data_IF_803665129894
#
_entry.id   IF_803665129894
#
_cell.length_a   1.000
_cell.length_b   1.000
_cell.length_c   1.000
_cell.angle_alpha   90.00
_cell.angle_beta   90.00
_cell.angle_gamma   90.00
#
_symmetry.space_group_name_H-M   'P 1'
#
loop_
_entity.id
_entity.type
_entity.pdbx_description
1 polymer ?
#
# COMPACT_ATOMS: atom_id res chain seq x y z
N UNK A 1 3.47 5.55 -14.75
CA UNK A 1 2.57 5.41 -15.86
C UNK A 1 2.93 6.83 -16.69
N UNK A 2 2.94 6.49 -17.79
CA UNK A 2 3.21 7.91 -18.47
C UNK A 2 2.21 8.07 -19.73
N UNK A 3 1.96 9.78 -19.14
CA UNK A 3 0.58 9.68 -20.54
C UNK A 3 0.74 11.12 -21.60
N UNK A 4 0.49 11.36 -22.26
CA UNK A 4 0.85 12.59 -23.16
C UNK A 4 -0.02 13.65 -22.77
N UNK A 5 0.60 14.72 -22.60
CA UNK A 5 -0.15 15.62 -21.60
C UNK A 5 -1.34 16.21 -23.05
N UNK A 6 -0.86 16.41 -24.03
CA UNK A 6 -1.73 16.79 -25.08
C UNK A 6 -2.83 15.88 -25.68
N UNK A 7 -3.67 16.43 -26.13
CA UNK A 7 -4.64 15.98 -27.25
C UNK A 7 -4.33 16.04 -28.65
N UNK A 8 -3.58 16.82 -28.84
CA UNK A 8 -3.69 16.74 -30.51
C UNK A 8 -1.73 16.99 -30.85
N UNK A 9 -0.80 16.18 -31.64
CA UNK A 9 -0.07 16.38 -32.13
C UNK A 9 1.64 16.55 -31.48
N UNK A 10 1.29 16.81 -30.17
CA UNK A 10 2.32 16.75 -29.61
C UNK A 10 2.92 16.03 -28.36
N UNK A 11 3.67 15.12 -29.02
CA UNK A 11 3.99 13.89 -28.29
C UNK A 11 4.85 13.89 -27.14
N UNK A 12 6.10 14.61 -27.66
CA UNK A 12 7.18 15.11 -26.72
C UNK A 12 6.82 15.43 -25.19
N UNK A 13 5.03 15.61 -25.22
CA UNK A 13 4.74 16.72 -23.88
C UNK A 13 4.56 15.08 -23.11
N UNK A 14 5.45 14.58 -22.73
CA UNK A 14 4.83 13.55 -21.84
C UNK A 14 5.07 13.74 -20.06
N UNK A 15 4.07 13.07 -19.18
CA UNK A 15 4.03 13.29 -17.80
C UNK A 15 3.94 11.53 -17.38
N UNK A 16 4.64 11.32 -16.25
CA UNK A 16 5.34 11.05 -15.75
C UNK A 16 4.85 10.87 -14.57
N UNK A 17 4.07 9.85 -14.09
CA UNK A 17 3.68 9.16 -12.65
C UNK A 17 3.97 7.93 -12.54
N UNK A 18 4.15 8.03 -11.08
CA UNK A 18 4.35 6.29 -10.09
C UNK A 18 3.54 6.28 -8.93
N UNK A 19 2.99 5.02 -8.71
CA UNK A 19 2.27 4.27 -7.35
C UNK A 19 3.38 3.57 -6.93
N UNK A 20 4.08 4.20 -5.88
CA UNK A 20 4.73 3.45 -4.97
C UNK A 20 3.91 2.72 -3.98
N UNK A 21 3.93 1.30 -3.37
CA UNK A 21 3.33 0.50 -2.90
C UNK A 21 4.82 -0.08 -1.80
N UNK A 22 4.57 0.50 -0.61
CA UNK A 22 5.04 0.07 0.62
C UNK A 22 4.76 -1.12 1.30
N UNK A 23 6.06 -2.21 0.89
CA UNK A 23 5.52 -3.31 1.77
C UNK A 23 6.00 -3.72 2.77
N UNK A 24 5.67 -4.02 4.17
CA UNK A 24 6.11 -4.28 5.59
C UNK A 24 5.76 -5.93 5.82
N UNK A 25 7.06 -6.42 6.36
CA UNK A 25 6.46 -7.53 7.06
C UNK A 25 6.79 -7.58 8.72
N UNK A 26 6.00 -7.98 9.48
CA UNK A 26 6.03 -8.55 10.47
C UNK A 26 5.98 -9.86 10.90
N UNK A 27 6.62 -10.18 11.71
CA UNK A 27 6.73 -12.10 12.00
C UNK A 27 6.14 -11.79 13.66
N UNK A 28 5.37 -12.64 13.72
CA UNK A 28 4.92 -12.64 15.82
C UNK A 28 5.59 -14.02 15.80
N UNK A 29 6.58 -14.49 16.54
CA UNK A 29 7.38 -15.54 17.11
C UNK A 29 6.56 -16.95 18.00
N UNK A 30 5.63 -15.68 19.03
CA UNK A 30 4.79 -16.54 19.58
C UNK A 30 3.46 -15.43 19.67
N UNK A 31 2.23 -16.27 19.10
CA UNK A 31 1.10 -15.47 19.31
C UNK A 31 0.47 -15.34 20.53
N UNK A 32 0.00 -14.96 21.38
CA UNK A 32 -0.74 -14.94 22.42
C UNK A 32 -2.28 -14.79 22.33
N UNK A 33 -3.19 -15.18 23.00
CA UNK A 33 -4.48 -15.18 22.17
C UNK A 33 -4.62 -13.34 22.62
N UNK A 34 -4.33 -12.21 24.15
CA UNK A 34 -4.60 -11.22 23.97
C UNK A 34 -3.98 -10.61 22.91
N UNK A 35 -2.68 -10.90 22.34
CA UNK A 35 -1.93 -10.31 21.48
C UNK A 35 -2.64 -10.34 20.08
N UNK A 36 -2.94 -10.96 19.32
CA UNK A 36 -4.35 -11.29 18.30
C UNK A 36 -5.56 -10.25 18.51
N UNK A 37 -6.13 -10.63 20.10
CA UNK A 37 -7.29 -9.62 20.18
C UNK A 37 -6.88 -8.32 20.05
N UNK A 38 -5.83 -7.68 20.20
CA UNK A 38 -5.14 -6.30 20.38
C UNK A 38 -4.71 -5.88 18.87
N UNK A 39 -4.22 -6.69 18.12
CA UNK A 39 -4.00 -6.64 16.91
C UNK A 39 -5.34 -6.29 15.37
N UNK A 40 -6.38 -7.08 16.31
CA UNK A 40 -7.98 -6.81 15.27
C UNK A 40 -8.33 -5.48 16.10
N UNK A 41 -8.15 -4.77 17.14
CA UNK A 41 -8.88 -3.96 17.49
C UNK A 41 -7.95 -2.61 17.23
N UNK A 42 -7.04 -2.64 16.94
CA UNK A 42 -5.75 -1.49 16.53
C UNK A 42 -6.61 -0.55 15.43
N UNK A 43 -6.64 0.87 15.45
CA UNK A 43 -7.14 1.66 13.97
C UNK A 43 -5.96 1.86 13.70
N UNK A 44 -6.04 1.14 12.32
CA UNK A 44 -5.45 1.03 11.42
C UNK A 44 -5.87 2.34 10.72
N UNK A 45 -4.56 3.21 10.01
CA UNK A 45 -4.84 4.27 9.13
C UNK A 45 -5.37 3.73 8.08
N UNK A 46 -6.90 4.64 7.65
CA UNK A 46 -7.85 3.73 6.33
C UNK A 46 -6.65 3.25 5.16
N UNK A 47 -5.39 3.87 4.97
CA UNK A 47 -4.85 3.80 3.36
C UNK A 47 -3.60 2.63 3.31
N UNK A 48 -4.23 1.43 4.62
CA UNK A 48 -2.69 0.62 5.25
C UNK A 48 -3.49 -0.71 5.16
N UNK A 49 -3.59 -1.33 4.24
CA UNK A 49 -3.79 -2.86 3.74
C UNK A 49 -3.10 -3.69 5.02
N UNK A 50 -3.81 -5.03 5.25
CA UNK A 50 -3.42 -5.74 6.47
C UNK A 50 -3.43 -6.90 6.25
N UNK A 51 -2.41 -8.12 5.86
CA UNK A 51 -3.18 -9.74 5.27
C UNK A 51 -2.15 -10.53 6.46
N UNK A 52 -2.67 -11.26 7.39
CA UNK A 52 -2.85 -11.52 8.63
C UNK A 52 -2.57 -13.25 8.03
N UNK A 53 -1.63 -13.98 8.19
CA UNK A 53 -0.98 -15.20 7.62
C UNK A 53 -1.18 -15.99 8.40
N UNK A 54 -2.05 -17.15 9.56
CA UNK A 54 -1.72 -17.87 10.71
C UNK A 54 -1.25 -18.90 10.16
#
# INVERSE_FOLDING_TARGET
FTVNRSPHVDKKSREQFEIRTHRRLLDIVEPTPQTVDALMKLDLASGVDVEIKL
#
